data_IF_339896606125
#
_entry.id   IF_339896606125
#
_cell.length_a   1.000
_cell.length_b   1.000
_cell.length_c   1.000
_cell.angle_alpha   90.00
_cell.angle_beta   90.00
_cell.angle_gamma   90.00
#
_symmetry.space_group_name_H-M   'P 1'
#
loop_
_entity.id
_entity.type
_entity.pdbx_description
1 polymer ?
#
# COMPACT_ATOMS: atom_id res chain seq x y z
N UNK A 1 -1.85 -31.68 -11.39
CA UNK A 1 -0.57 -31.73 -12.07
C UNK A 1 0.31 -30.28 -11.04
N UNK A 2 1.87 -30.44 -11.23
CA UNK A 2 2.92 -29.63 -10.20
C UNK A 2 3.63 -29.05 -11.73
N UNK A 3 3.30 -27.10 -11.25
CA UNK A 3 3.92 -26.69 -12.56
C UNK A 3 5.72 -26.35 -12.11
N UNK A 4 6.42 -27.07 -12.67
CA UNK A 4 7.65 -26.67 -12.45
C UNK A 4 8.33 -25.70 -13.43
N UNK A 5 9.56 -25.19 -13.01
CA UNK A 5 10.10 -24.84 -14.17
C UNK A 5 11.17 -25.34 -15.15
N UNK A 6 11.16 -24.75 -16.37
CA UNK A 6 11.43 -25.78 -17.80
C UNK A 6 12.86 -25.73 -17.55
N UNK A 7 13.72 -24.83 -16.70
CA UNK A 7 15.21 -25.04 -16.26
C UNK A 7 15.19 -25.73 -15.38
N UNK A 8 16.37 -27.24 -15.86
CA UNK A 8 17.02 -28.16 -15.27
C UNK A 8 17.34 -27.69 -14.23
N UNK A 9 18.30 -26.71 -13.94
CA UNK A 9 18.94 -26.26 -12.51
C UNK A 9 17.82 -25.71 -11.73
N UNK A 10 16.61 -25.24 -12.03
CA UNK A 10 15.98 -23.97 -11.17
C UNK A 10 14.76 -25.47 -10.60
N UNK A 11 15.10 -25.34 -9.11
CA UNK A 11 14.06 -25.93 -8.61
C UNK A 11 13.05 -25.13 -8.02
N UNK A 12 12.66 -24.26 -8.93
CA UNK A 12 11.09 -23.60 -8.19
C UNK A 12 10.07 -24.17 -8.77
N UNK A 13 8.86 -24.29 -7.85
CA UNK A 13 7.71 -25.25 -7.95
C UNK A 13 6.40 -23.70 -7.71
N UNK A 14 5.59 -24.00 -8.41
CA UNK A 14 4.33 -23.16 -8.22
C UNK A 14 3.60 -24.18 -7.15
N UNK A 15 4.01 -22.28 -6.22
CA UNK A 15 3.06 -23.04 -4.67
C UNK A 15 2.15 -22.00 -4.72
N UNK A 16 0.55 -21.71 -4.63
CA UNK A 16 -0.36 -20.45 -4.16
C UNK A 16 0.26 -19.96 -3.02
N UNK A 17 0.41 -18.36 -3.26
CA UNK A 17 0.34 -17.55 -2.40
C UNK A 17 1.97 -17.31 -2.60
N UNK A 18 3.24 -17.92 -3.46
CA UNK A 18 4.57 -18.06 -3.56
C UNK A 18 4.58 -16.37 -4.35
N UNK A 19 5.80 -15.90 -3.77
CA UNK A 19 6.47 -14.76 -4.76
C UNK A 19 6.78 -15.10 -5.96
N UNK A 20 7.06 -16.28 -6.18
CA UNK A 20 7.63 -16.84 -7.45
C UNK A 20 6.69 -16.78 -8.31
N UNK A 21 6.30 -16.30 -9.76
CA UNK A 21 5.68 -16.23 -10.31
C UNK A 21 5.66 -16.84 -11.56
N UNK A 22 5.13 -17.55 -12.83
CA UNK A 22 5.26 -18.61 -13.63
C UNK A 22 4.94 -18.16 -14.53
N UNK A 23 5.46 -17.94 -16.00
CA UNK A 23 5.23 -17.27 -16.95
C UNK A 23 5.13 -18.17 -18.55
N UNK A 24 4.00 -18.15 -18.95
CA UNK A 24 4.13 -18.91 -19.98
C UNK A 24 4.86 -18.40 -21.10
N UNK A 25 5.65 -19.33 -22.11
CA UNK A 25 6.14 -18.84 -23.46
C UNK A 25 5.31 -18.18 -24.16
N UNK A 26 5.53 -16.83 -24.75
CA UNK A 26 5.21 -15.66 -25.41
C UNK A 26 3.71 -16.79 -26.79
N UNK A 27 2.86 -16.03 -26.78
CA UNK A 27 2.23 -16.41 -28.37
C UNK A 27 3.27 -15.96 -29.41
N UNK A 28 3.58 -14.66 -29.08
CA UNK A 28 4.72 -14.12 -30.47
C UNK A 28 5.94 -14.71 -30.58
N UNK A 29 5.56 -15.54 -32.76
CA UNK A 29 6.51 -16.56 -32.77
C UNK A 29 8.05 -15.61 -32.77
N UNK A 30 7.94 -14.52 -32.70
CA UNK A 30 9.30 -13.81 -33.03
C UNK A 30 10.12 -13.59 -31.50
N UNK A 31 9.06 -13.24 -30.48
CA UNK A 31 9.38 -13.23 -28.97
C UNK A 31 10.07 -14.47 -28.25
N UNK A 32 9.12 -15.49 -29.19
CA UNK A 32 9.47 -16.72 -28.53
C UNK A 32 10.60 -17.62 -29.10
N UNK A 33 10.91 -17.13 -30.39
CA UNK A 33 12.34 -17.70 -30.81
C UNK A 33 13.52 -16.92 -30.11
N UNK A 34 13.30 -15.61 -29.72
CA UNK A 34 14.30 -14.74 -28.43
C UNK A 34 14.42 -15.49 -27.40
N UNK A 35 13.06 -15.86 -26.84
CA UNK A 35 13.23 -16.75 -25.63
C UNK A 35 13.87 -17.71 -25.55
N UNK A 36 13.51 -18.65 -26.28
CA UNK A 36 14.39 -20.28 -26.66
C UNK A 36 15.80 -19.93 -26.96
N UNK A 37 15.94 -19.13 -27.93
CA UNK A 37 17.71 -18.48 -27.93
C UNK A 37 18.38 -18.37 -26.96
N UNK A 38 17.60 -17.27 -25.85
CA UNK A 38 18.80 -16.56 -24.41
C UNK A 38 18.61 -18.01 -23.51
N UNK A 39 17.54 -19.31 -23.93
CA UNK A 39 17.76 -19.79 -23.00
C UNK A 39 18.83 -21.24 -23.55
N UNK A 40 20.14 -21.08 -22.65
CA UNK A 40 21.08 -22.04 -23.22
C UNK A 40 20.61 -23.86 -23.22
N UNK A 41 20.43 -24.46 -24.27
CA UNK A 41 19.79 -25.43 -24.50
C UNK A 41 20.35 -26.74 -23.70
N UNK A 42 21.70 -26.57 -22.82
CA UNK A 42 22.16 -27.64 -21.59
C UNK A 42 21.28 -27.38 -20.11
N UNK A 43 20.85 -26.40 -19.96
CA UNK A 43 20.10 -26.20 -18.92
C UNK A 43 18.49 -26.57 -18.98
N UNK A 44 17.94 -27.05 -20.16
CA UNK A 44 16.49 -27.20 -20.06
C UNK A 44 16.29 -28.74 -19.54
N UNK A 45 15.45 -29.13 -18.85
CA UNK A 45 14.77 -29.95 -17.95
C UNK A 45 14.38 -31.01 -18.74
N UNK A 46 13.83 -30.68 -20.50
CA UNK A 46 13.33 -31.23 -21.37
C UNK A 46 13.99 -30.68 -22.25
N UNK A 47 14.12 -31.89 -23.14
CA UNK A 47 14.56 -31.99 -24.77
C UNK A 47 13.81 -30.91 -25.53
N UNK A 48 12.43 -30.68 -25.43
CA UNK A 48 11.42 -29.91 -25.90
C UNK A 48 10.89 -28.98 -25.42
N UNK A 49 10.74 -27.67 -25.68
CA UNK A 49 10.08 -26.41 -25.32
C UNK A 49 8.37 -26.79 -25.77
N UNK A 50 7.40 -26.98 -24.94
CA UNK A 50 5.94 -27.21 -25.04
C UNK A 50 5.08 -26.11 -24.74
N UNK A 51 4.33 -26.36 -25.22
CA UNK A 51 3.32 -24.39 -24.79
C UNK A 51 2.87 -24.97 -23.42
N UNK A 52 2.86 -25.83 -22.64
CA UNK A 52 3.02 -26.30 -20.95
C UNK A 52 4.31 -25.88 -20.39
N UNK A 53 5.29 -25.43 -21.01
CA UNK A 53 6.77 -25.36 -20.47
C UNK A 53 6.62 -23.67 -19.79
N UNK A 54 6.85 -23.36 -18.82
CA UNK A 54 6.93 -22.18 -18.06
C UNK A 54 8.30 -22.03 -17.26
N UNK A 55 8.41 -20.84 -17.21
CA UNK A 55 9.40 -20.19 -16.70
C UNK A 55 9.51 -19.19 -15.34
N UNK A 56 10.26 -19.49 -14.18
CA UNK A 56 9.21 -18.48 -12.90
C UNK A 56 10.31 -17.30 -13.33
N UNK A 57 10.00 -16.22 -12.37
CA UNK A 57 10.09 -14.53 -12.21
C UNK A 57 11.49 -14.57 -12.54
N UNK A 58 12.39 -16.00 -11.51
CA UNK A 58 13.88 -15.52 -11.44
C UNK A 58 14.82 -15.28 -12.67
N UNK A 59 14.15 -15.52 -13.68
CA UNK A 59 14.98 -15.60 -14.41
C UNK A 59 14.76 -14.21 -15.76
N UNK A 60 13.93 -13.47 -14.94
CA UNK A 60 13.88 -12.22 -15.58
C UNK A 60 14.49 -10.89 -14.67
N UNK A 61 15.24 -9.88 -15.12
CA UNK A 61 14.92 -8.80 -14.17
C UNK A 61 13.84 -7.58 -13.83
N UNK A 62 14.10 -7.49 -13.06
CA UNK A 62 12.97 -6.71 -12.13
C UNK A 62 12.60 -5.44 -13.39
N UNK A 63 13.30 -5.08 -14.29
CA UNK A 63 12.96 -4.35 -15.42
C UNK A 63 12.28 -5.11 -16.09
N UNK A 64 12.06 -6.07 -16.30
CA UNK A 64 10.63 -7.36 -17.60
C UNK A 64 9.87 -7.14 -16.98
N UNK A 65 9.22 -6.56 -15.34
CA UNK A 65 7.73 -6.54 -15.23
C UNK A 65 7.07 -5.16 -15.09
N UNK A 66 6.13 -5.37 -15.82
CA UNK A 66 5.00 -3.66 -16.04
C UNK A 66 4.90 -3.77 -13.99
N UNK A 67 4.78 -2.28 -14.20
CA UNK A 67 4.80 -1.71 -13.23
C UNK A 67 3.13 -1.31 -12.84
N UNK A 68 1.92 -2.53 -12.69
CA UNK A 68 0.48 -2.26 -12.53
C UNK A 68 0.16 -1.99 -11.55
N UNK A 69 -0.02 -0.27 -11.22
CA UNK A 69 -0.21 0.35 -9.91
C UNK A 69 -1.85 -0.24 -9.48
N UNK A 70 -2.39 -0.73 -10.07
CA UNK A 70 -3.96 -1.35 -10.13
C UNK A 70 -4.14 -2.32 -8.73
N UNK A 71 -4.72 -2.17 -7.89
CA UNK A 71 -4.91 -3.14 -6.98
C UNK A 71 -5.87 -4.15 -7.04
N UNK A 72 -5.87 -4.77 -8.77
CA UNK A 72 -6.29 -5.69 -8.73
C UNK A 72 -5.51 -6.84 -9.77
N UNK A 73 -4.44 -6.38 -10.08
CA UNK A 73 -3.98 -7.11 -10.48
C UNK A 73 -2.12 -6.99 -10.14
N UNK A 74 -2.01 -7.95 -8.64
CA UNK A 74 -0.95 -8.69 -8.26
C UNK A 74 -0.05 -9.71 -8.70
N UNK A 75 -0.36 -9.60 -9.66
CA UNK A 75 0.48 -10.55 -10.89
C UNK A 75 1.54 -9.48 -11.58
N UNK A 76 2.97 -10.36 -11.33
CA UNK A 76 3.69 -9.80 -11.72
C UNK A 76 3.70 -10.03 -13.42
N UNK A 77 2.72 -9.42 -14.38
CA UNK A 77 3.29 -9.41 -15.37
C UNK A 77 4.14 -9.20 -16.17
N UNK A 78 4.60 -9.95 -17.55
CA UNK A 78 6.23 -9.51 -18.02
C UNK A 78 5.61 -8.55 -18.98
N UNK A 79 6.81 -7.38 -19.77
CA UNK A 79 6.14 -6.71 -20.54
C UNK A 79 6.49 -7.46 -22.04
N UNK A 80 5.78 -6.55 -23.29
CA UNK A 80 5.79 -7.15 -24.16
C UNK A 80 7.39 -7.71 -25.08
N UNK A 81 7.97 -7.07 -24.33
CA UNK A 81 9.34 -7.24 -24.74
C UNK A 81 10.73 -8.03 -23.62
N UNK A 82 9.95 -8.03 -22.80
CA UNK A 82 10.34 -9.30 -21.74
C UNK A 82 11.28 -10.44 -22.37
N UNK A 83 12.59 -10.72 -22.20
CA UNK A 83 13.14 -11.52 -22.43
C UNK A 83 14.00 -12.37 -21.18
N UNK A 84 13.90 -13.81 -20.99
CA UNK A 84 14.77 -14.45 -19.93
C UNK A 84 16.16 -13.78 -19.84
N UNK A 85 16.72 -13.85 -19.08
CA UNK A 85 18.33 -12.99 -19.24
C UNK A 85 19.12 -13.07 -18.09
N UNK A 86 18.65 -14.00 -17.01
CA UNK A 86 19.25 -14.48 -15.89
C UNK A 86 19.00 -16.05 -15.99
N UNK A 87 20.64 -16.61 -16.55
CA UNK A 87 20.43 -18.06 -16.31
C UNK A 87 22.13 -17.97 -15.42
N UNK A 88 21.85 -18.23 -14.62
CA UNK A 88 23.75 -18.25 -13.56
C UNK A 88 23.33 -19.47 -14.01
N UNK A 89 25.03 -19.86 -14.67
CA UNK A 89 25.52 -21.34 -14.85
C UNK A 89 26.12 -20.84 -13.45
N UNK A 90 25.53 -21.75 -12.13
CA UNK A 90 26.02 -22.15 -11.16
C UNK A 90 27.49 -22.65 -11.07
N UNK A 91 28.35 -22.00 -10.86
CA UNK A 91 29.92 -22.01 -10.43
C UNK A 91 29.86 -21.56 -8.80
N UNK A 92 29.80 -22.90 -8.22
CA UNK A 92 29.87 -21.98 -6.68
C UNK A 92 30.81 -21.32 -6.29
N UNK A 93 30.65 -20.13 -6.14
CA UNK A 93 32.12 -18.91 -5.48
C UNK A 93 31.88 -18.10 -5.08
N UNK A 94 31.95 -18.32 -4.18
CA UNK A 94 32.37 -17.27 -2.50
C UNK A 94 31.23 -15.53 -2.11
N UNK A 95 29.96 -15.86 -2.18
CA UNK A 95 29.45 -15.66 -1.38
C UNK A 95 29.15 -15.96 0.19
N UNK A 96 30.43 -14.93 0.84
CA UNK A 96 30.55 -15.11 2.12
C UNK A 96 29.54 -14.96 3.23
N UNK A 97 29.19 -16.39 3.23
CA UNK A 97 28.02 -16.44 4.55
C UNK A 97 28.58 -17.18 5.93
N UNK A 98 28.80 -16.02 6.52
CA UNK A 98 28.99 -16.30 7.91
C UNK A 98 28.17 -17.59 8.37
N UNK A 99 29.11 -18.36 8.87
CA UNK A 99 29.10 -19.30 9.28
C UNK A 99 27.89 -19.53 10.75
N UNK A 100 27.30 -20.62 10.57
CA UNK A 100 26.53 -20.98 12.07
C UNK A 100 25.61 -22.31 11.40
N UNK A 101 26.50 -23.29 11.84
CA UNK A 101 26.56 -24.97 11.36
C UNK A 101 24.78 -25.36 11.20
N UNK A 102 24.42 -25.66 10.15
CA UNK A 102 22.95 -26.93 10.29
C UNK A 102 23.25 -28.32 9.40
N UNK A 103 24.53 -29.21 10.39
CA UNK A 103 24.06 -30.64 9.60
C UNK A 103 22.89 -31.54 10.28
N UNK A 104 22.15 -32.33 10.00
CA UNK A 104 22.29 -33.29 8.74
C UNK A 104 20.63 -33.58 8.60
N UNK A 105 19.39 -33.02 7.96
CA UNK A 105 18.32 -33.58 7.68
C UNK A 105 17.98 -35.28 6.96
N UNK A 106 17.96 -36.25 6.45
CA UNK A 106 18.06 -37.47 5.42
C UNK A 106 16.91 -37.52 4.81
N UNK A 107 17.34 -37.77 4.03
CA UNK A 107 16.18 -38.08 2.92
C UNK A 107 14.87 -39.40 3.21
N UNK A 108 13.59 -38.87 2.44
CA UNK A 108 12.94 -39.31 2.31
C UNK A 108 11.95 -39.39 0.86
N UNK A 109 12.40 -39.72 0.15
CA UNK A 109 12.09 -39.79 -1.85
C UNK A 109 10.80 -41.01 -0.90
N UNK A 110 9.62 -40.34 -2.10
CA UNK A 110 8.30 -41.30 -2.47
C UNK A 110 7.32 -42.27 -1.28
N UNK A 111 6.13 -41.22 -1.91
CA UNK A 111 4.97 -41.71 -2.00
C UNK A 111 4.57 -41.18 -2.88
N UNK A 112 3.58 -41.85 -4.01
CA UNK A 112 2.63 -41.33 -5.10
C UNK A 112 1.54 -41.43 -4.56
N UNK A 113 0.28 -40.37 -4.98
CA UNK A 113 -1.00 -40.36 -5.22
C UNK A 113 -1.76 -39.30 -6.00
N UNK A 114 -2.01 -39.67 -6.89
CA UNK A 114 -3.07 -38.58 -7.83
C UNK A 114 -4.40 -38.59 -7.20
N UNK A 115 -5.31 -37.29 -7.36
CA UNK A 115 -5.50 -36.57 -6.59
C UNK A 115 -7.90 -37.03 -6.96
N UNK A 116 -8.46 -36.78 -5.97
CA UNK A 116 -9.61 -36.90 -5.46
C UNK A 116 -10.25 -35.64 -5.23
N UNK A 117 -11.28 -34.65 -5.87
CA UNK A 117 -12.19 -33.63 -5.66
C UNK A 117 -12.52 -33.86 -4.27
N UNK A 118 -13.10 -31.95 -4.26
CA UNK A 118 -14.52 -32.06 -3.80
C UNK A 118 -14.41 -30.57 -3.13
N UNK A 119 -15.44 -29.88 -3.88
CA UNK A 119 -16.23 -28.59 -3.48
C UNK A 119 -17.36 -28.56 -2.67
N UNK A 120 -16.99 -27.84 -1.64
CA UNK A 120 -18.12 -27.18 -0.83
C UNK A 120 -19.59 -27.96 -0.90
N UNK A 121 -20.22 -28.15 0.54
CA UNK A 121 -20.92 -27.52 1.33
C UNK A 121 -21.54 -28.79 2.64
N UNK A 122 -21.44 -27.75 3.93
CA UNK A 122 -22.43 -28.37 4.87
C UNK A 122 -22.19 -29.82 5.05
N UNK A 123 -21.47 -30.19 6.28
CA UNK A 123 -22.34 -31.09 7.16
C UNK A 123 -21.48 -30.86 8.54
N UNK A 124 -22.41 -31.56 9.30
CA UNK A 124 -21.97 -31.43 11.06
C UNK A 124 -20.80 -32.76 11.47
N UNK A 125 -19.89 -32.00 12.03
CA UNK A 125 -18.53 -33.27 12.28
C UNK A 125 -18.94 -33.74 13.86
N UNK A 126 -19.01 -34.96 13.38
CA UNK A 126 -18.71 -36.22 14.20
C UNK A 126 -17.35 -36.58 13.91
N UNK A 127 -17.18 -36.66 15.69
CA UNK A 127 -15.25 -36.58 15.42
C UNK A 127 -14.43 -37.91 14.37
N UNK A 128 -13.91 -37.55 13.24
CA UNK A 128 -13.46 -38.93 12.72
C UNK A 128 -12.41 -39.92 13.77
N UNK A 129 -12.97 -40.87 13.71
CA UNK A 129 -12.37 -42.29 14.00
C UNK A 129 -11.06 -42.88 13.91
N UNK A 130 -9.74 -41.93 14.20
CA UNK A 130 -8.50 -41.99 13.11
C UNK A 130 -8.07 -43.22 14.19
N UNK A 131 -8.66 -44.62 12.99
CA UNK A 131 -8.30 -46.01 14.01
C UNK A 131 -7.10 -46.15 12.75
N UNK A 132 -6.99 -45.98 11.57
CA UNK A 132 -5.92 -46.32 10.81
C UNK A 132 -5.06 -46.12 9.82
N UNK A 133 -4.31 -44.80 10.75
CA UNK A 133 -3.22 -44.01 10.07
C UNK A 133 -2.11 -43.89 11.43
N UNK A 134 -1.69 -44.60 11.87
CA UNK A 134 -0.27 -45.11 12.16
C UNK A 134 0.39 -46.00 12.60
N UNK A 135 0.54 -46.98 11.58
CA UNK A 135 1.90 -48.01 11.58
C UNK A 135 3.55 -47.94 11.08
N UNK A 136 3.80 -46.57 11.42
CA UNK A 136 4.86 -46.21 11.63
C UNK A 136 5.09 -45.47 12.98
N UNK A 137 5.90 -46.53 13.60
CA UNK A 137 6.20 -46.15 15.11
C UNK A 137 6.98 -45.13 15.07
N UNK A 138 7.28 -43.71 14.90
CA UNK A 138 7.81 -42.64 15.02
C UNK A 138 7.94 -42.68 16.29
N UNK A 139 8.76 -43.24 16.75
CA UNK A 139 8.73 -42.98 18.98
C UNK A 139 8.15 -41.84 19.36
N UNK A 140 7.19 -42.45 20.16
CA UNK A 140 6.22 -40.99 20.50
C UNK A 140 7.31 -39.69 20.89
N UNK A 141 7.90 -40.02 21.72
CA UNK A 141 9.14 -39.33 22.05
C UNK A 141 9.93 -38.20 20.54
N UNK A 142 10.23 -39.28 20.01
CA UNK A 142 10.31 -38.11 18.70
C UNK A 142 9.10 -36.81 17.86
N UNK A 143 7.60 -37.64 17.79
CA UNK A 143 7.03 -36.82 17.71
C UNK A 143 6.27 -35.34 18.68
N UNK A 144 6.83 -35.79 19.69
CA UNK A 144 6.90 -35.39 20.91
C UNK A 144 7.71 -33.63 21.13
N UNK A 145 8.81 -34.25 20.80
CA UNK A 145 9.53 -33.36 20.74
C UNK A 145 9.80 -32.51 18.73
N UNK A 146 9.58 -33.16 18.38
CA UNK A 146 9.16 -32.25 16.92
C UNK A 146 8.00 -31.15 17.41
N UNK A 147 6.84 -31.42 18.04
CA UNK A 147 5.75 -30.72 18.34
C UNK A 147 6.20 -29.58 19.14
N UNK A 148 7.00 -29.81 20.32
CA UNK A 148 7.24 -29.09 21.24
C UNK A 148 8.69 -28.07 20.71
N UNK A 149 9.29 -28.52 19.84
CA UNK A 149 10.21 -27.66 19.05
C UNK A 149 9.61 -26.40 17.59
N UNK A 150 8.23 -26.77 17.29
CA UNK A 150 7.43 -26.33 16.65
C UNK A 150 7.21 -25.95 17.35
N UNK A 151 6.11 -25.71 18.62
CA UNK A 151 5.46 -24.56 19.22
C UNK A 151 6.39 -23.55 19.69
N UNK A 152 7.49 -23.65 19.94
CA UNK A 152 8.43 -22.54 20.25
C UNK A 152 9.03 -21.63 19.18
N UNK A 153 9.20 -22.36 17.78
CA UNK A 153 9.17 -21.77 16.56
C UNK A 153 7.82 -20.70 16.83
N UNK A 154 6.77 -21.19 16.92
CA UNK A 154 5.47 -20.62 16.39
C UNK A 154 5.53 -19.08 17.72
N UNK A 155 6.03 -19.65 18.97
CA UNK A 155 6.11 -18.45 20.02
C UNK A 155 6.98 -17.06 19.43
N UNK A 156 8.22 -17.75 19.50
CA UNK A 156 9.58 -16.82 18.58
C UNK A 156 8.47 -15.83 17.59
N UNK A 157 7.83 -16.62 16.36
CA UNK A 157 7.64 -15.90 15.59
C UNK A 157 6.45 -14.79 15.85
N UNK A 158 5.38 -15.49 16.73
CA UNK A 158 4.23 -14.34 17.09
C UNK A 158 4.59 -13.22 18.07
N UNK A 159 6.05 -13.24 18.84
CA UNK A 159 6.57 -12.45 19.32
C UNK A 159 6.83 -11.54 18.50
N UNK A 160 7.96 -12.30 17.17
CA UNK A 160 8.19 -10.96 16.52
C UNK A 160 6.99 -9.87 15.78
N UNK A 161 6.31 -10.94 15.71
CA UNK A 161 4.64 -10.25 15.26
C UNK A 161 4.45 -8.94 15.73
N UNK A 162 4.18 -9.33 17.15
CA UNK A 162 3.89 -8.36 17.94
C UNK A 162 4.75 -7.14 18.44
N UNK A 163 6.02 -7.45 18.29
CA UNK A 163 7.24 -6.26 18.23
C UNK A 163 7.01 -5.77 16.97
N UNK A 164 6.91 -6.09 15.65
CA UNK A 164 6.51 -5.42 14.38
C UNK A 164 5.12 -4.88 14.33
N UNK A 165 4.64 -5.30 15.28
CA UNK A 165 2.90 -4.80 14.96
C UNK A 165 3.04 -2.97 15.85
N UNK A 166 3.37 -3.51 17.15
CA UNK A 166 4.17 -2.20 17.60
C UNK A 166 4.58 -1.34 17.14
N UNK A 167 6.24 -1.53 16.14
CA UNK A 167 6.43 -0.71 15.71
C UNK A 167 6.13 -0.02 14.45
N UNK A 168 5.01 -0.56 13.87
CA UNK A 168 4.35 0.05 13.03
C UNK A 168 3.68 1.27 13.23
N UNK A 169 2.94 0.84 14.63
CA UNK A 169 2.17 1.94 15.01
C UNK A 169 2.48 3.13 16.01
N UNK A 170 4.33 2.94 16.37
CA UNK A 170 4.81 3.89 16.44
C UNK A 170 4.95 4.82 15.26
N UNK A 171 5.55 4.22 14.53
CA UNK A 171 6.08 4.95 13.17
C UNK A 171 4.72 5.69 12.82
N UNK A 172 3.80 5.34 12.36
CA UNK A 172 2.33 5.80 11.89
C UNK A 172 2.11 7.10 13.31
N UNK A 173 2.47 6.92 14.46
CA UNK A 173 1.94 8.15 15.01
C UNK A 173 3.32 9.24 14.63
N UNK A 174 4.13 8.71 14.89
CA UNK A 174 5.17 9.81 14.14
C UNK A 174 5.02 10.55 13.06
N UNK A 175 4.26 9.58 11.90
CA UNK A 175 4.18 10.29 10.84
C UNK A 175 3.10 11.34 11.00
N UNK A 176 1.98 10.62 11.81
CA UNK A 176 0.81 12.03 12.05
C UNK A 176 1.06 12.80 12.82
N UNK A 177 2.22 12.81 13.89
CA UNK A 177 2.76 14.42 14.54
C UNK A 177 3.38 14.98 13.25
N UNK A 178 4.46 14.53 12.83
CA UNK A 178 5.23 15.18 11.59
C UNK A 178 4.21 15.59 10.75
N UNK A 179 2.89 15.20 9.74
CA UNK A 179 2.31 15.88 8.94
C UNK A 179 1.66 16.93 9.72
N UNK A 180 1.00 16.60 11.07
CA UNK A 180 0.83 17.84 12.23
C UNK A 180 1.82 19.31 11.84
N UNK A 181 2.93 18.78 12.66
CA UNK A 181 3.74 19.98 12.31
C UNK A 181 3.72 20.48 11.03
N UNK A 182 4.56 19.73 9.97
CA UNK A 182 4.42 20.56 8.90
C UNK A 182 3.54 21.34 8.18
N UNK A 183 1.70 21.14 8.52
CA UNK A 183 0.82 21.75 8.16
C UNK A 183 0.54 22.75 8.97
N UNK A 184 1.58 23.46 10.45
CA UNK A 184 1.40 24.29 11.11
C UNK A 184 2.63 25.21 10.90
N UNK A 185 3.52 24.66 10.49
CA UNK A 185 4.86 25.79 9.62
C UNK A 185 4.31 26.25 8.48
N UNK A 186 3.84 25.26 7.41
CA UNK A 186 3.23 26.00 6.61
C UNK A 186 2.19 26.75 6.35
N UNK A 187 1.37 26.68 7.60
CA UNK A 187 0.10 27.75 7.67
C UNK A 187 0.52 28.91 8.48
N UNK A 188 2.10 29.15 9.58
CA UNK A 188 2.65 29.60 10.19
C UNK A 188 3.46 30.87 8.60
N UNK A 189 4.27 29.86 7.61
CA UNK A 189 4.72 30.82 6.75
C UNK A 189 3.86 31.20 5.93
N UNK A 190 2.30 31.24 5.44
CA UNK A 190 1.60 32.04 5.01
C UNK A 190 1.06 33.43 6.07
N UNK A 191 1.09 32.96 6.65
CA UNK A 191 0.14 34.20 7.94
C UNK A 191 1.41 35.04 8.01
N UNK A 192 3.11 35.03 7.95
CA UNK A 192 3.93 35.68 7.87
C UNK A 192 4.12 36.23 6.03
N UNK A 193 3.88 35.26 5.41
CA UNK A 193 3.71 35.96 3.71
C UNK A 193 2.78 36.96 3.38
N UNK A 194 1.54 36.39 4.33
CA UNK A 194 0.06 37.65 4.39
C UNK A 194 0.97 39.30 5.07
N UNK A 195 1.40 38.68 6.22
CA UNK A 195 1.92 40.36 7.04
C UNK A 195 2.62 41.09 6.24
N UNK A 196 3.88 40.46 5.60
CA UNK A 196 4.78 41.04 5.25
C UNK A 196 4.30 41.80 3.65
N UNK A 197 3.45 40.86 2.51
CA UNK A 197 3.07 41.03 0.96
C UNK A 197 1.73 42.00 0.95
N UNK A 198 0.64 41.96 1.67
CA UNK A 198 -0.56 41.90 1.92
C UNK A 198 -0.52 43.49 2.77
N UNK A 199 -1.46 44.67 1.63
CA UNK A 199 -1.36 45.74 2.54
C UNK A 199 -2.33 45.61 3.58
N UNK A 200 -2.14 46.61 4.53
CA UNK A 200 -2.97 46.87 5.82
C UNK A 200 -4.47 46.62 5.60
N UNK A 201 -4.79 47.53 5.21
CA UNK A 201 -5.95 47.59 4.38
C UNK A 201 -6.93 46.45 3.75
N UNK A 202 -6.05 45.27 3.40
CA UNK A 202 -6.47 44.21 3.10
C UNK A 202 -6.04 42.81 3.74
N UNK A 203 -5.27 43.18 4.40
CA UNK A 203 -4.65 41.84 5.20
C UNK A 203 -5.66 41.30 6.17
N UNK A 204 -6.56 41.85 6.52
CA UNK A 204 -7.44 41.83 7.81
C UNK A 204 -8.75 40.78 7.57
N UNK A 205 -9.00 40.68 5.49
CA UNK A 205 -9.53 39.53 5.22
C UNK A 205 -9.26 37.99 5.85
N UNK A 206 -8.00 37.89 5.45
CA UNK A 206 -7.01 36.58 5.50
C UNK A 206 -6.41 36.66 6.89
N UNK A 207 -6.41 37.33 8.24
CA UNK A 207 -6.33 37.11 9.42
C UNK A 207 -7.41 36.64 9.96
N UNK A 208 -8.58 37.17 10.03
CA UNK A 208 -9.80 36.88 9.93
C UNK A 208 -9.94 35.21 9.65
N UNK A 209 -9.40 34.64 8.44
CA UNK A 209 -9.69 33.37 8.55
C UNK A 209 -8.82 32.33 9.01
N UNK A 210 -7.22 32.71 9.18
CA UNK A 210 -6.31 31.88 10.25
C UNK A 210 -7.10 31.75 11.66
N UNK A 211 -7.55 33.21 12.29
CA UNK A 211 -8.15 33.12 13.53
C UNK A 211 -9.13 32.13 13.87
N UNK A 212 -10.19 32.31 12.63
CA UNK A 212 -11.33 30.89 13.07
C UNK A 212 -11.28 29.51 12.47
N UNK A 213 -10.39 29.47 11.58
CA UNK A 213 -9.71 28.06 11.43
C UNK A 213 -8.70 27.76 12.58
N UNK A 214 -8.28 28.58 13.60
CA UNK A 214 -7.47 27.44 14.64
C UNK A 214 -8.69 27.34 15.60
N UNK A 215 -9.93 28.03 15.64
CA UNK A 215 -11.11 28.20 16.85
C UNK A 215 -12.44 27.00 16.45
N UNK A 216 -12.21 25.88 16.66
CA UNK A 216 -12.87 24.51 16.46
C UNK A 216 -14.26 24.94 16.92
N UNK A 217 -15.21 25.55 15.70
CA UNK A 217 -16.43 26.23 15.68
C UNK A 217 -17.59 26.63 16.53
N UNK A 218 -16.77 26.98 17.70
CA UNK A 218 -17.27 27.89 18.84
C UNK A 218 -17.45 29.47 17.91
N UNK A 219 -18.42 30.04 18.59
CA UNK A 219 -19.10 31.47 18.10
C UNK A 219 -17.43 32.05 17.28
N UNK A 220 -17.65 32.34 16.21
CA UNK A 220 -16.80 32.96 15.08
C UNK A 220 -16.65 34.39 15.57
N UNK A 221 -15.39 34.84 15.75
CA UNK A 221 -15.42 36.67 16.26
C UNK A 221 -15.25 36.95 14.99
N UNK A 222 -15.46 38.52 14.61
CA UNK A 222 -16.01 39.57 13.14
C UNK A 222 -15.34 40.54 13.90
N UNK A 223 -14.16 41.15 13.24
CA UNK A 223 -13.83 42.49 13.74
C UNK A 223 -14.72 43.29 13.46
N UNK A 224 -14.72 44.77 13.06
CA UNK A 224 -15.24 45.89 12.79
C UNK A 224 -15.14 45.88 11.40
N UNK A 225 -13.63 45.79 10.78
CA UNK A 225 -13.96 45.75 9.69
C UNK A 225 -14.31 44.33 8.53
N UNK A 226 -14.58 43.65 9.72
CA UNK A 226 -15.34 42.06 8.51
C UNK A 226 -16.04 42.14 8.65
N UNK A 227 -17.35 42.92 9.79
CA UNK A 227 -18.82 43.41 9.94
C UNK A 227 -19.03 43.97 8.84
N UNK A 228 -18.26 45.57 8.65
CA UNK A 228 -18.24 46.56 7.65
C UNK A 228 -18.43 45.93 5.94
N UNK A 229 -17.18 44.75 5.96
CA UNK A 229 -16.97 43.94 4.81
C UNK A 229 -18.19 43.53 4.37
N UNK A 230 -18.48 42.62 4.90
CA UNK A 230 -19.78 41.62 5.27
C UNK A 230 -21.36 42.45 4.77
N UNK A 231 -21.25 43.96 5.67
CA UNK A 231 -22.68 44.56 5.53
C UNK A 231 -22.30 45.01 3.80
N UNK A 232 -21.24 45.78 2.97
CA UNK A 232 -21.45 46.10 1.89
C UNK A 232 -21.21 45.33 1.04
N UNK A 233 -20.74 43.88 1.26
CA UNK A 233 -21.05 43.38 0.08
C UNK A 233 -22.33 42.55 -0.39
N UNK A 234 -22.88 42.74 0.78
CA UNK A 234 -24.02 41.85 1.08
C UNK A 234 -25.25 43.12 0.07
N UNK A 235 -24.98 44.45 0.69
CA UNK A 235 -25.60 45.83 0.27
C UNK A 235 -25.64 45.87 -1.76
N UNK A 236 -24.41 45.19 -1.71
CA UNK A 236 -23.96 45.63 -3.51
C UNK A 236 -24.72 43.97 -4.24
N UNK A 237 -24.54 43.25 -3.68
CA UNK A 237 -25.33 41.50 -4.57
C UNK A 237 -25.38 40.79 -3.83
N UNK A 238 -26.60 40.14 -2.77
CA UNK A 238 -26.96 39.46 -2.10
C UNK A 238 -26.48 38.03 -2.42
N UNK A 239 -26.03 37.76 -4.26
CA UNK A 239 -25.75 36.50 -4.89
C UNK A 239 -24.51 36.32 -4.34
N UNK A 240 -23.36 37.56 -5.00
CA UNK A 240 -21.99 37.66 -4.62
C UNK A 240 -22.16 37.47 -3.38
N UNK A 241 -22.73 37.67 -2.48
CA UNK A 241 -22.27 37.38 -0.72
C UNK A 241 -22.21 35.83 -0.49
N UNK A 242 -23.27 35.21 -1.36
CA UNK A 242 -23.74 33.80 -0.85
C UNK A 242 -22.59 33.37 -1.56
N UNK A 243 -21.75 33.23 -2.92
CA UNK A 243 -20.48 32.45 -3.20
C UNK A 243 -19.43 33.14 -2.17
N UNK A 244 -18.80 34.38 -2.01
CA UNK A 244 -18.03 34.45 -0.93
C UNK A 244 -18.18 33.82 0.20
N UNK A 245 -19.26 33.61 0.91
CA UNK A 245 -19.51 32.77 2.17
C UNK A 245 -18.79 31.87 1.82
N UNK A 246 -19.25 30.86 0.76
CA UNK A 246 -18.02 29.09 0.70
C UNK A 246 -16.71 29.77 0.84
N UNK A 247 -16.35 30.75 -0.02
CA UNK A 247 -14.83 30.40 -0.05
C UNK A 247 -14.03 30.95 0.87
N UNK A 248 -14.68 32.08 2.02
CA UNK A 248 -14.22 32.68 3.39
C UNK A 248 -14.86 33.01 4.18
N UNK A 249 -14.80 32.93 5.59
CA UNK A 249 -15.27 32.43 6.43
C UNK A 249 -16.56 34.28 6.56
N UNK A 250 -17.72 34.04 6.42
CA UNK A 250 -18.07 35.06 6.75
C UNK A 250 -20.00 34.55 7.29
N UNK A 251 -20.31 35.31 7.98
CA UNK A 251 -21.50 35.53 9.02
C UNK A 251 -22.85 35.43 7.97
N UNK A 252 -23.55 34.84 8.45
CA UNK A 252 -24.85 34.16 7.90
C UNK A 252 -25.34 35.50 6.95
N UNK A 253 -26.35 35.05 5.96
CA UNK A 253 -27.12 36.19 4.95
C UNK A 253 -28.00 37.06 6.38
N UNK A 254 -28.62 36.38 7.09
CA UNK A 254 -29.18 37.44 7.94
C UNK A 254 -28.60 38.34 8.86
N UNK A 255 -27.21 37.60 9.29
CA UNK A 255 -26.45 38.46 10.35
C UNK A 255 -25.59 39.94 9.51
N UNK A 256 -24.90 39.71 7.94
CA UNK A 256 -24.81 40.76 7.13
C UNK A 256 -26.13 41.67 7.06
N UNK A 257 -26.92 41.23 6.51
CA UNK A 257 -28.57 41.83 6.88
C UNK A 257 -28.43 43.17 7.71
N UNK A 258 -29.08 42.38 9.09
CA UNK A 258 -28.98 43.19 10.42
C UNK A 258 -27.70 44.25 10.50
N UNK A 259 -26.67 43.83 10.36
CA UNK A 259 -25.18 44.40 10.44
C UNK A 259 -25.38 45.70 9.55
N UNK A 260 -25.97 45.66 8.19
CA UNK A 260 -26.43 46.36 6.70
C UNK A 260 -27.40 47.89 7.85
N UNK A 261 -28.06 46.84 8.56
CA UNK A 261 -29.31 48.09 9.00
C UNK A 261 -28.64 48.64 10.03
N UNK A 262 -27.68 48.56 11.39
CA UNK A 262 -26.56 49.02 12.48
C UNK A 262 -26.35 50.05 11.62
N UNK A 263 -25.11 49.57 10.28
CA UNK A 263 -24.28 50.60 9.71
C UNK A 263 -24.77 51.77 9.04
N UNK A 264 -26.28 51.14 8.58
CA UNK A 264 -27.05 52.85 7.54
C UNK A 264 -27.19 53.65 7.96
N UNK A 265 -27.06 53.87 9.80
CA UNK A 265 -27.40 54.53 10.58
C UNK A 265 -25.86 55.60 10.20
N UNK A 266 -25.05 55.60 10.23
CA UNK A 266 -23.76 55.95 9.78
C UNK A 266 -23.24 56.23 8.45
N UNK A 267 -23.52 57.84 8.08
CA UNK A 267 -23.32 58.80 7.73
C UNK A 267 -21.99 58.32 6.20
N UNK A 268 -21.04 58.37 6.84
CA UNK A 268 -19.67 58.00 6.56
C UNK A 268 -19.48 56.62 5.78
N UNK A 269 -20.13 55.39 6.78
CA UNK A 269 -20.41 54.37 5.80
C UNK A 269 -21.31 54.22 4.76
N UNK A 270 -22.06 55.00 4.60
CA UNK A 270 -23.43 55.08 3.56
C UNK A 270 -22.53 55.40 2.33
N UNK A 271 -21.94 56.31 2.21
CA UNK A 271 -21.08 57.22 1.29
C UNK A 271 -20.02 56.23 0.46
N UNK A 272 -18.99 55.85 1.84
CA UNK A 272 -17.52 54.52 1.37
C UNK A 272 -18.32 53.21 0.45
N UNK A 273 -20.11 53.04 0.52
CA UNK A 273 -20.63 52.12 0.09
C UNK A 273 -21.13 52.29 -1.36
N UNK A 274 -21.50 53.32 -1.57
CA UNK A 274 -22.47 54.07 -2.63
C UNK A 274 -21.78 53.84 -4.55
#
# INVERSE_FOLDING_TARGET
MVVTCCIGNCKSLWIRGDIITFHCFPKDESLRKQWISAIPSNILRTTDITQHSRLCSKHFTAECFTESTSFKSLRNMLNKNAVPTIFEEYQESQYQLVELEKETLPNILNIEVDPLDISNENCKMEKPNVSYILKREIGVQTLKRNFDESEKIIQSLTKRLKQRDKKIKDLEERLKKKETEEKSDSMKMIKDAVNKYICEERKELFLHEFANNETGSSKKIYSEYMRQFAAATYHHSPKVYKILKKLITLPTTYTAARWLIDFSQDPQFMEEIK
#
